data_IF_563019277720
#
_entry.id   IF_563019277720
#
_cell.length_a   1.000
_cell.length_b   1.000
_cell.length_c   1.000
_cell.angle_alpha   90.00
_cell.angle_beta   90.00
_cell.angle_gamma   90.00
#
_symmetry.space_group_name_H-M   'P 1'
#
loop_
_entity.id
_entity.type
_entity.pdbx_description
1 polymer ?
#
# COMPACT_ATOMS: atom_id res chain seq x y z
N UNK A 1 -21.72 10.27 -12.69
CA UNK A 1 -20.64 10.95 -12.20
C UNK A 1 -20.63 11.92 -11.33
N UNK A 2 -20.35 12.73 -10.04
CA UNK A 2 -20.12 13.39 -10.03
C UNK A 2 -19.20 14.74 -10.57
N UNK A 3 -20.01 15.95 -10.83
CA UNK A 3 -19.08 17.11 -11.20
C UNK A 3 -19.00 17.82 -10.15
N UNK A 4 -17.94 18.80 -10.51
CA UNK A 4 -17.02 19.66 -9.67
C UNK A 4 -18.51 20.99 -9.98
N UNK A 5 -18.89 21.62 -8.25
CA UNK A 5 -20.00 22.53 -8.38
C UNK A 5 -19.52 23.51 -7.78
N UNK A 6 -20.03 24.94 -9.25
CA UNK A 6 -19.55 25.96 -8.91
C UNK A 6 -20.81 27.23 -8.35
N UNK A 7 -20.03 28.05 -7.24
CA UNK A 7 -21.37 29.01 -7.23
C UNK A 7 -20.76 29.79 -8.29
N UNK A 8 -22.11 30.45 -8.67
CA UNK A 8 -22.02 31.50 -9.53
C UNK A 8 -22.27 32.87 -9.10
N UNK A 9 -22.01 33.59 -9.87
CA UNK A 9 -22.40 35.66 -9.65
C UNK A 9 -23.35 35.89 -10.71
N UNK A 10 -23.86 36.53 -10.07
CA UNK A 10 -25.04 37.69 -10.51
C UNK A 10 -24.51 38.75 -11.08
N UNK A 11 -25.17 39.63 -12.02
CA UNK A 11 -24.88 40.83 -12.64
C UNK A 11 -24.64 41.69 -12.02
N UNK A 12 -25.56 41.43 -10.33
CA UNK A 12 -24.91 42.77 -8.88
C UNK A 12 -24.14 42.01 -8.22
N UNK A 13 -23.30 40.66 -8.17
CA UNK A 13 -22.31 40.14 -7.97
C UNK A 13 -22.83 39.04 -6.82
N UNK A 14 -24.47 39.13 -6.39
CA UNK A 14 -25.20 38.11 -5.55
C UNK A 14 -24.18 36.85 -6.02
N UNK A 15 -24.19 35.79 -5.47
CA UNK A 15 -23.18 34.22 -5.55
C UNK A 15 -24.51 33.51 -5.03
N UNK A 16 -24.96 32.19 -5.75
CA UNK A 16 -25.54 31.36 -6.13
C UNK A 16 -25.32 30.23 -6.50
N UNK A 17 -25.89 29.19 -6.51
CA UNK A 17 -25.33 27.51 -6.76
C UNK A 17 -26.98 27.45 -7.99
N UNK A 18 -26.41 25.76 -8.78
CA UNK A 18 -27.42 26.26 -9.62
C UNK A 18 -29.08 25.83 -8.93
N UNK A 19 -30.06 25.83 -9.57
CA UNK A 19 -31.22 25.87 -9.07
C UNK A 19 -31.86 24.60 -8.76
N UNK A 20 -32.51 24.09 -7.69
CA UNK A 20 -33.31 22.76 -8.20
C UNK A 20 -34.82 22.69 -8.16
N UNK A 21 -35.30 21.77 -9.52
CA UNK A 21 -36.33 21.39 -9.92
C UNK A 21 -37.35 20.91 -8.89
N UNK A 22 -37.68 21.18 -7.98
CA UNK A 22 -38.56 20.09 -7.30
C UNK A 22 -39.92 19.60 -7.86
N UNK A 23 -40.65 20.26 -8.23
CA UNK A 23 -41.56 19.80 -9.37
C UNK A 23 -41.98 20.52 -10.59
N UNK A 24 -41.82 19.69 -11.83
CA UNK A 24 -41.77 20.05 -13.33
C UNK A 24 -43.24 19.61 -13.85
N UNK A 25 -44.09 20.64 -13.99
CA UNK A 25 -45.30 19.69 -14.27
C UNK A 25 -46.08 20.71 -15.73
N UNK A 26 -46.76 20.41 -15.96
CA UNK A 26 -47.51 21.23 -17.38
C UNK A 26 -47.81 22.17 -17.38
N UNK A 27 -48.52 22.65 -15.84
CA UNK A 27 -48.95 23.87 -15.85
C UNK A 27 -48.41 24.73 -14.88
N UNK A 28 -47.20 24.43 -14.25
CA UNK A 28 -46.61 24.96 -12.81
C UNK A 28 -45.34 24.01 -12.77
N UNK A 29 -44.34 24.76 -12.24
CA UNK A 29 -43.17 24.35 -11.64
C UNK A 29 -42.98 25.02 -10.40
N UNK A 30 -42.14 24.25 -9.23
CA UNK A 30 -41.34 24.80 -8.29
C UNK A 30 -39.98 24.66 -8.31
N UNK A 31 -39.20 25.70 -7.92
CA UNK A 31 -37.82 26.00 -7.87
C UNK A 31 -37.19 26.12 -6.80
N UNK A 32 -36.13 25.67 -6.10
CA UNK A 32 -35.15 26.42 -5.12
C UNK A 32 -33.96 27.09 -5.61
N UNK A 33 -33.19 27.98 -4.77
CA UNK A 33 -32.34 28.46 -5.36
C UNK A 33 -31.42 28.85 -4.07
N UNK A 34 -29.93 28.27 -3.65
CA UNK A 34 -29.73 28.70 -2.93
C UNK A 34 -29.10 30.12 -3.34
N UNK A 35 -28.64 31.28 -2.58
CA UNK A 35 -27.89 32.48 -2.65
C UNK A 35 -27.07 32.95 -1.56
N UNK A 36 -26.00 33.49 -1.69
CA UNK A 36 -25.36 33.93 -0.17
C UNK A 36 -25.09 35.86 -0.92
N UNK A 37 -25.82 36.52 0.01
CA UNK A 37 -25.75 37.87 0.14
C UNK A 37 -24.86 38.74 1.21
N UNK A 38 -23.46 39.41 1.23
CA UNK A 38 -23.19 39.89 1.56
C UNK A 38 -23.78 41.12 2.44
N UNK A 39 -24.08 41.36 3.58
CA UNK A 39 -24.69 42.17 4.69
C UNK A 39 -23.81 43.61 4.55
N UNK A 40 -23.84 44.84 3.53
CA UNK A 40 -23.30 45.94 3.40
C UNK A 40 -22.58 46.61 4.35
N UNK A 41 -22.95 46.53 5.76
CA UNK A 41 -22.80 47.23 6.61
C UNK A 41 -22.04 46.24 7.46
N UNK A 42 -21.99 45.20 7.34
CA UNK A 42 -21.38 44.41 8.73
C UNK A 42 -20.34 43.16 7.32
N UNK A 43 -20.20 43.53 6.89
CA UNK A 43 -19.46 42.52 5.78
C UNK A 43 -19.83 40.89 6.16
N UNK A 44 -21.06 40.85 6.76
CA UNK A 44 -21.40 39.54 6.89
C UNK A 44 -21.92 38.46 6.01
N UNK A 45 -21.91 37.47 5.66
CA UNK A 45 -22.17 36.79 4.36
C UNK A 45 -23.34 35.75 5.50
N UNK A 46 -24.47 35.76 4.16
CA UNK A 46 -25.58 35.44 4.99
C UNK A 46 -26.51 34.38 3.69
N UNK A 47 -26.08 33.23 4.02
CA UNK A 47 -26.71 32.12 2.95
C UNK A 47 -28.27 32.20 3.02
N UNK A 48 -28.91 32.15 1.81
CA UNK A 48 -30.67 32.63 1.81
C UNK A 48 -30.98 31.38 0.95
N UNK A 49 -32.17 30.80 1.21
CA UNK A 49 -32.82 29.26 0.29
C UNK A 49 -34.38 30.24 -0.18
N UNK A 50 -34.18 30.58 -1.56
CA UNK A 50 -35.71 31.14 -1.87
C UNK A 50 -36.19 29.80 -2.46
N UNK A 51 -37.49 29.75 -2.17
CA UNK A 51 -38.45 28.94 -3.28
C UNK A 51 -39.77 29.28 -3.32
N UNK A 52 -39.75 29.47 -5.14
CA UNK A 52 -41.13 30.06 -5.59
C UNK A 52 -41.44 28.75 -6.12
N UNK A 53 -42.92 29.44 -6.43
CA UNK A 53 -43.44 28.50 -7.39
C UNK A 53 -43.92 29.28 -8.81
N UNK A 54 -43.56 28.55 -9.99
CA UNK A 54 -43.86 29.33 -11.32
C UNK A 54 -44.96 28.80 -12.35
N UNK A 55 -46.11 29.66 -12.65
CA UNK A 55 -47.19 29.53 -13.78
C UNK A 55 -46.49 28.99 -15.03
N UNK A 56 -46.91 28.51 -15.97
CA UNK A 56 -46.62 28.32 -17.29
C UNK A 56 -48.09 29.15 -17.96
N UNK A 57 -47.27 30.42 -19.07
CA UNK A 57 -48.44 31.00 -19.64
C UNK A 57 -48.11 31.12 -21.21
N UNK A 58 -48.64 30.81 -21.98
CA UNK A 58 -47.79 30.64 -23.39
C UNK A 58 -46.29 29.71 -23.42
N UNK A 59 -46.11 29.26 -22.70
CA UNK A 59 -44.92 28.19 -22.87
C UNK A 59 -44.05 28.87 -22.44
N UNK A 60 -43.97 30.03 -21.36
CA UNK A 60 -43.30 30.66 -20.67
C UNK A 60 -43.55 30.60 -19.02
N UNK A 61 -42.49 30.27 -18.20
CA UNK A 61 -42.67 30.50 -16.64
C UNK A 61 -42.78 31.63 -16.04
N UNK A 62 -44.06 32.04 -15.11
CA UNK A 62 -43.65 33.46 -14.58
C UNK A 62 -43.42 32.75 -13.18
N UNK A 63 -42.60 33.67 -12.27
CA UNK A 63 -43.28 33.35 -10.83
C UNK A 63 -44.37 34.13 -10.41
N UNK A 64 -45.42 33.07 -9.48
CA UNK A 64 -46.03 33.36 -8.32
C UNK A 64 -45.32 34.52 -7.15
N UNK A 65 -46.57 35.57 -7.16
CA UNK A 65 -46.15 36.06 -5.92
C UNK A 65 -46.87 35.89 -4.60
N UNK A 66 -47.17 34.76 -4.50
CA UNK A 66 -47.52 34.17 -3.76
C UNK A 66 -46.76 34.13 -2.00
N UNK A 67 -46.83 34.43 -1.30
CA UNK A 67 -46.19 34.53 0.04
C UNK A 67 -45.86 33.31 1.05
N UNK A 68 -46.45 32.26 0.57
CA UNK A 68 -46.68 30.54 0.72
C UNK A 68 -46.84 29.97 -0.20
N UNK A 69 -45.71 29.17 0.75
CA UNK A 69 -45.73 27.39 -0.73
C UNK A 69 -46.02 26.31 -0.15
N UNK A 70 -47.17 25.87 -0.72
CA UNK A 70 -46.81 23.85 0.06
C UNK A 70 -46.62 22.88 -0.36
N UNK A 71 -45.69 22.13 -0.37
CA UNK A 71 -44.63 21.20 -1.37
C UNK A 71 -45.28 19.97 -0.83
N UNK A 72 -45.31 19.03 -1.46
CA UNK A 72 -45.54 17.81 -1.51
C UNK A 72 -44.32 16.71 -1.50
N UNK A 73 -44.59 15.77 -0.43
CA UNK A 73 -43.64 14.91 0.03
C UNK A 73 -42.50 14.68 -0.74
N UNK A 74 -42.83 14.14 -2.54
CA UNK A 74 -41.41 14.35 -3.17
C UNK A 74 -40.87 15.60 -3.58
N UNK A 75 -41.72 16.91 -3.00
CA UNK A 75 -41.23 18.30 -3.17
C UNK A 75 -40.02 18.61 -1.97
N UNK A 76 -40.44 17.89 -0.87
CA UNK A 76 -39.75 17.96 0.39
C UNK A 76 -38.73 17.13 0.16
N UNK A 77 -38.71 16.04 -0.17
CA UNK A 77 -37.34 15.22 -0.12
C UNK A 77 -35.91 15.32 -1.04
N UNK A 78 -36.51 15.94 -2.63
CA UNK A 78 -35.55 16.61 -3.28
C UNK A 78 -35.16 17.96 -2.29
N UNK A 79 -36.12 18.93 -2.07
CA UNK A 79 -35.84 19.86 -1.28
C UNK A 79 -34.64 19.38 -0.08
N UNK A 80 -34.47 18.78 0.75
CA UNK A 80 -33.86 18.10 1.81
C UNK A 80 -32.32 17.60 1.23
N UNK A 81 -32.57 16.85 0.44
CA UNK A 81 -31.54 16.43 -0.75
C UNK A 81 -30.31 17.60 -1.08
N UNK A 82 -31.39 19.12 -1.40
CA UNK A 82 -30.21 19.99 -2.09
C UNK A 82 -30.10 20.69 -0.99
N UNK A 83 -30.90 20.65 0.03
CA UNK A 83 -30.45 21.24 1.62
C UNK A 83 -28.75 21.08 1.93
N UNK A 84 -29.09 19.69 2.18
CA UNK A 84 -28.02 18.84 2.37
C UNK A 84 -26.71 19.23 1.51
N UNK A 85 -26.91 19.21 0.45
CA UNK A 85 -25.72 19.26 -1.00
C UNK A 85 -25.28 20.56 -0.67
N UNK A 86 -25.92 21.58 -0.61
CA UNK A 86 -25.65 22.83 -0.99
C UNK A 86 -25.73 24.11 0.29
N UNK A 87 -25.86 23.60 1.39
CA UNK A 87 -25.80 24.56 2.74
C UNK A 87 -24.58 24.67 3.42
N UNK A 88 -23.96 23.74 3.50
CA UNK A 88 -22.70 23.44 4.29
C UNK A 88 -21.61 24.35 3.67
N UNK A 89 -21.16 23.66 2.43
CA UNK A 89 -20.22 24.39 1.18
C UNK A 89 -20.43 25.80 1.06
N UNK A 90 -21.62 26.14 0.82
CA UNK A 90 -22.25 27.91 0.70
C UNK A 90 -21.76 28.90 1.97
N UNK A 91 -22.52 27.71 2.74
CA UNK A 91 -22.11 28.87 4.27
C UNK A 91 -20.93 28.99 4.67
N UNK A 92 -19.96 28.19 4.13
CA UNK A 92 -18.38 28.19 4.49
C UNK A 92 -17.97 29.21 3.76
N UNK A 93 -18.10 29.35 2.89
CA UNK A 93 -17.44 30.38 1.90
C UNK A 93 -17.27 30.29 0.57
N UNK A 94 -17.02 27.92 0.37
CA UNK A 94 -16.61 27.82 -0.57
C UNK A 94 -17.05 28.28 -2.10
N UNK A 95 -15.97 28.65 -3.25
CA UNK A 95 -16.26 29.13 -4.17
C UNK A 95 -16.25 27.68 -5.52
N UNK A 96 -15.73 26.76 -5.30
CA UNK A 96 -16.09 25.09 -5.69
C UNK A 96 -16.30 24.08 -4.90
N UNK A 97 -17.28 23.01 -4.60
CA UNK A 97 -17.04 22.18 -3.65
C UNK A 97 -17.33 20.51 -4.46
N UNK A 98 -17.22 19.72 -3.53
CA UNK A 98 -17.65 18.42 -4.21
C UNK A 98 -18.47 17.57 -2.97
N UNK A 99 -19.59 17.06 -3.05
CA UNK A 99 -20.13 16.22 -1.93
C UNK A 99 -19.62 15.15 -1.96
N UNK A 100 -18.70 14.91 -0.74
CA UNK A 100 -17.81 13.75 -0.70
C UNK A 100 -19.02 12.58 0.51
N UNK A 101 -19.46 11.82 -0.02
CA UNK A 101 -20.33 10.69 0.43
C UNK A 101 -20.52 9.53 -0.16
N UNK A 102 -20.19 8.52 -0.01
CA UNK A 102 -19.59 6.68 -0.54
C UNK A 102 -18.06 6.96 -1.34
N UNK A 103 -17.70 7.82 -2.36
CA UNK A 103 -16.87 7.07 -3.17
C UNK A 103 -15.65 7.98 -2.77
N UNK A 104 -15.04 8.29 -2.11
CA UNK A 104 -13.81 9.30 -1.83
C UNK A 104 -12.27 8.58 -2.78
N UNK A 105 -12.62 7.06 -2.97
CA UNK A 105 -12.25 6.98 -4.33
C UNK A 105 -11.68 7.16 -5.33
N UNK A 106 -13.14 8.19 -5.72
CA UNK A 106 -13.50 8.95 -7.34
C UNK A 106 -12.57 9.75 -7.09
N UNK A 107 -12.73 10.92 -6.14
CA UNK A 107 -12.05 11.90 -5.66
C UNK A 107 -10.22 12.02 -5.55
N UNK A 108 -10.27 10.90 -5.09
CA UNK A 108 -8.58 10.60 -5.15
C UNK A 108 -7.95 9.68 -6.40
N UNK A 109 -8.75 9.61 -7.50
CA UNK A 109 -8.58 9.36 -8.55
C UNK A 109 -8.31 10.38 -9.62
N UNK A 110 -9.46 11.19 -9.16
CA UNK A 110 -8.98 12.62 -10.22
C UNK A 110 -7.74 13.51 -10.03
N UNK A 111 -7.64 13.16 -8.69
CA UNK A 111 -6.66 14.42 -7.91
C UNK A 111 -5.40 13.57 -8.72
N UNK A 112 -5.18 12.13 -8.70
CA UNK A 112 -3.90 11.63 -9.61
C UNK A 112 -4.67 11.93 -10.95
N UNK A 113 -5.19 11.82 -11.63
CA UNK A 113 -5.40 12.34 -12.88
C UNK A 113 -4.85 13.63 -13.40
N UNK A 114 -4.59 14.58 -12.36
CA UNK A 114 -4.42 15.59 -12.41
C UNK A 114 -2.65 15.87 -12.61
N UNK A 115 -1.62 14.56 -12.62
CA UNK A 115 -0.72 14.45 -12.82
C UNK A 115 0.47 15.40 -12.28
N UNK A 116 -0.21 15.57 -11.38
CA UNK A 116 0.99 16.33 -10.16
C UNK A 116 1.65 15.37 -9.42
N UNK A 117 2.91 15.83 -9.48
CA UNK A 117 4.38 14.91 -9.20
C UNK A 117 4.09 14.54 -7.86
N UNK A 118 4.32 13.55 -7.36
CA UNK A 118 3.90 12.47 -6.19
C UNK A 118 4.93 13.70 -5.25
N UNK A 119 6.05 14.24 -5.09
CA UNK A 119 6.69 14.78 -4.21
C UNK A 119 5.72 16.06 -4.10
N UNK A 120 4.78 16.81 -4.92
CA UNK A 120 4.19 17.96 -4.45
C UNK A 120 2.75 17.43 -4.13
N UNK A 121 1.98 16.47 -4.32
CA UNK A 121 1.46 15.60 -3.70
C UNK A 121 1.58 15.49 -2.09
N UNK A 122 2.56 14.64 -1.68
CA UNK A 122 3.23 14.87 -0.42
C UNK A 122 3.66 16.08 0.38
N UNK A 123 4.07 17.00 -0.29
CA UNK A 123 3.86 18.21 0.39
C UNK A 123 3.24 19.13 0.74
N UNK A 124 1.97 19.04 -0.46
CA UNK A 124 0.84 19.77 0.11
C UNK A 124 -0.32 19.18 0.82
N UNK A 125 -0.09 17.70 0.74
CA UNK A 125 -0.32 16.86 1.86
C UNK A 125 0.08 17.35 3.76
N UNK A 126 1.25 17.24 3.69
CA UNK A 126 1.90 17.82 4.85
C UNK A 126 1.80 18.80 5.07
N UNK A 127 1.48 20.35 4.08
CA UNK A 127 1.12 21.59 4.36
C UNK A 127 -0.45 21.57 4.77
N UNK A 128 -1.32 20.72 4.60
CA UNK A 128 -2.73 21.01 4.91
C UNK A 128 -2.83 20.07 6.19
N UNK A 129 -1.95 19.30 6.95
CA UNK A 129 -2.27 18.74 8.48
C UNK A 129 -2.86 17.42 7.59
N UNK A 130 -3.12 16.79 6.88
CA UNK A 130 -3.66 15.82 6.28
C UNK A 130 -2.24 14.37 6.32
N UNK A 131 -1.22 14.82 6.23
CA UNK A 131 0.07 13.77 6.41
C UNK A 131 0.46 14.03 7.37
N UNK A 132 -0.67 13.03 8.56
CA UNK A 132 0.26 13.08 10.09
C UNK A 132 0.87 11.85 10.11
N UNK A 133 1.66 11.79 11.68
CA UNK A 133 2.67 10.33 11.83
C UNK A 133 2.02 8.84 11.79
N UNK A 134 0.62 9.15 12.07
CA UNK A 134 -0.61 7.95 12.36
C UNK A 134 -0.39 7.56 10.32
N UNK A 135 -1.10 8.61 9.64
CA UNK A 135 -1.15 7.96 8.22
C UNK A 135 0.25 7.86 7.50
N UNK A 136 1.29 8.33 8.04
CA UNK A 136 2.36 7.38 7.72
C UNK A 136 2.83 6.09 8.00
N UNK A 137 2.50 6.01 8.95
CA UNK A 137 2.65 4.35 9.41
C UNK A 137 1.62 3.86 8.93
N UNK A 138 0.35 3.93 8.61
CA UNK A 138 -0.59 3.66 8.22
C UNK A 138 -1.10 2.68 6.63
N UNK A 139 -0.09 4.16 5.86
CA UNK A 139 0.12 3.74 4.55
C UNK A 139 1.52 2.72 4.52
N UNK A 140 2.85 3.00 5.35
CA UNK A 140 3.69 1.82 4.98
C UNK A 140 2.51 0.58 5.68
N UNK A 141 1.72 0.37 6.48
CA UNK A 141 1.03 -0.89 7.33
C UNK A 141 0.89 -1.29 5.76
N UNK A 142 -0.40 -0.29 5.22
CA UNK A 142 -0.96 -0.99 3.65
C UNK A 142 -0.17 -1.33 2.77
N UNK A 143 1.00 -0.68 2.86
CA UNK A 143 2.32 -1.22 1.75
C UNK A 143 2.39 -2.60 1.75
N UNK A 144 3.08 -2.84 3.05
CA UNK A 144 3.67 -4.17 3.34
C UNK A 144 2.38 -4.89 3.46
N UNK A 145 0.92 -4.81 4.18
CA UNK A 145 -0.31 -6.04 4.23
C UNK A 145 0.07 -5.90 1.93
N UNK A 146 -0.74 -5.30 1.47
CA UNK A 146 -0.05 -5.65 0.41
C UNK A 146 1.14 -6.57 -1.03
N UNK A 147 2.00 -5.86 -0.33
CA UNK A 147 3.54 -6.60 -0.37
C UNK A 147 3.19 -8.39 0.28
N UNK A 148 2.69 -8.50 1.11
CA UNK A 148 2.24 -9.86 1.73
C UNK A 148 1.29 -10.63 1.05
N UNK A 149 0.34 -9.64 0.61
CA UNK A 149 -0.90 -11.16 -0.20
C UNK A 149 -0.26 -11.18 -1.67
N UNK A 150 0.55 -9.82 -2.08
CA UNK A 150 1.57 -9.90 -3.75
C UNK A 150 2.24 -11.23 -3.31
N UNK A 151 2.91 -11.25 -2.34
CA UNK A 151 3.79 -12.84 -1.95
C UNK A 151 3.18 -13.91 -1.77
N UNK A 152 1.79 -13.81 -1.56
CA UNK A 152 1.62 -15.39 -0.74
C UNK A 152 0.55 -15.49 -2.34
N UNK A 153 0.32 -15.02 -3.19
CA UNK A 153 -0.46 -15.25 -4.80
C UNK A 153 1.31 -15.83 -5.17
N UNK A 154 2.33 -15.06 -5.13
CA UNK A 154 3.00 -15.15 -6.12
C UNK A 154 4.05 -16.53 -5.81
N UNK A 155 3.99 -17.21 -4.93
CA UNK A 155 4.73 -18.13 -4.35
C UNK A 155 4.41 -19.56 -4.97
N UNK A 156 3.28 -19.43 -5.44
CA UNK A 156 2.69 -20.77 -6.23
C UNK A 156 2.77 -20.77 -7.69
N UNK A 157 3.08 -19.21 -8.12
CA UNK A 157 2.65 -18.70 -9.72
C UNK A 157 3.57 -19.36 -10.58
N UNK A 158 4.89 -20.14 -10.09
CA UNK A 158 6.05 -20.27 -10.99
C UNK A 158 6.51 -19.42 -11.53
N UNK A 159 6.85 -17.93 -10.92
CA UNK A 159 7.60 -16.67 -11.46
C UNK A 159 9.30 -17.26 -11.75
N UNK A 160 10.32 -16.78 -12.88
CA UNK A 160 11.35 -16.74 -12.97
C UNK A 160 12.01 -16.22 -11.47
N UNK A 161 13.34 -16.83 -11.34
CA UNK A 161 14.09 -16.47 -10.53
C UNK A 161 14.71 -14.03 -10.49
N UNK A 162 14.10 -13.71 -11.90
CA UNK A 162 14.59 -12.69 -11.76
C UNK A 162 13.09 -11.90 -11.21
N UNK A 163 12.00 -12.27 -11.40
CA UNK A 163 10.48 -11.76 -10.47
C UNK A 163 10.98 -11.84 -9.04
N UNK A 164 11.62 -12.79 -8.24
CA UNK A 164 11.85 -12.70 -7.08
C UNK A 164 12.94 -11.66 -6.70
N UNK A 165 14.31 -11.56 -7.40
CA UNK A 165 14.96 -10.54 -7.28
C UNK A 165 14.34 -9.26 -7.31
N UNK A 166 13.61 -8.92 -8.32
CA UNK A 166 13.02 -7.31 -8.54
C UNK A 166 11.68 -7.49 -7.54
N UNK A 167 11.35 -8.51 -7.02
CA UNK A 167 10.24 -8.30 -5.54
C UNK A 167 10.90 -8.35 -4.13
N UNK A 168 12.05 -8.70 -3.87
CA UNK A 168 13.18 -8.43 -3.27
C UNK A 168 13.51 -7.36 -2.79
N UNK A 169 13.87 -6.81 -3.71
CA UNK A 169 15.17 -5.53 -4.24
C UNK A 169 13.69 -4.28 -3.73
N UNK A 170 12.56 -4.95 -4.23
CA UNK A 170 11.40 -3.42 -3.76
C UNK A 170 11.00 -3.78 -2.23
N UNK A 171 10.86 -5.15 -1.46
CA UNK A 171 10.59 -5.12 0.10
C UNK A 171 11.80 -6.00 0.74
N UNK A 172 12.75 -5.34 0.42
CA UNK A 172 13.82 -5.99 0.79
C UNK A 172 13.81 -6.02 2.80
N UNK A 173 12.49 -5.54 3.46
CA UNK A 173 12.21 -5.61 4.87
C UNK A 173 11.82 -7.37 5.25
N UNK A 174 11.38 -7.73 4.02
CA UNK A 174 11.06 -9.33 3.89
C UNK A 174 12.54 -9.90 4.61
N UNK A 175 13.33 -9.76 4.36
CA UNK A 175 14.56 -10.58 4.32
C UNK A 175 14.99 -10.70 5.61
N UNK A 176 14.74 -9.35 6.65
CA UNK A 176 15.39 -9.32 8.06
C UNK A 176 15.42 -7.52 8.22
N UNK A 177 15.33 -7.58 9.54
CA UNK A 177 15.86 -6.46 10.25
C UNK A 177 16.99 -6.48 10.24
N UNK A 178 18.14 -7.04 10.24
CA UNK A 178 19.29 -7.38 10.38
C UNK A 178 20.06 -6.45 9.33
N UNK A 179 19.64 -5.84 8.40
CA UNK A 179 20.08 -5.40 7.21
C UNK A 179 19.88 -4.10 7.04
N UNK A 180 20.96 -2.68 7.03
CA UNK A 180 20.77 -1.50 7.08
C UNK A 180 20.06 -1.42 5.47
N UNK A 181 21.12 -1.59 4.53
CA UNK A 181 20.81 -0.97 3.28
C UNK A 181 21.18 -2.71 2.11
N UNK A 182 20.27 -2.32 0.78
CA UNK A 182 21.06 -3.01 -0.11
C UNK A 182 22.46 -2.10 -0.43
N UNK A 183 23.61 -2.73 -1.23
CA UNK A 183 24.52 -1.96 -1.58
C UNK A 183 24.06 -1.85 -3.16
N UNK A 184 24.79 -0.61 -4.24
CA UNK A 184 24.71 -0.41 -5.25
C UNK A 184 25.33 -1.75 -6.23
N UNK A 185 26.45 -2.29 -5.51
CA UNK A 185 27.13 -3.43 -5.68
C UNK A 185 27.11 -4.40 -5.51
N UNK A 186 27.01 -5.66 -6.68
CA UNK A 186 26.79 -6.44 -6.56
C UNK A 186 27.82 -8.15 -7.23
N UNK A 187 28.94 -7.04 -7.89
CA UNK A 187 30.05 -8.09 -8.01
C UNK A 187 31.00 -8.38 -7.09
N UNK A 188 31.00 -9.54 -6.78
CA UNK A 188 32.30 -9.46 -5.55
C UNK A 188 33.58 -9.60 -6.42
N UNK A 189 33.10 -10.26 -7.69
CA UNK A 189 34.49 -10.50 -8.83
C UNK A 189 34.07 -10.64 -9.96
N UNK A 190 34.77 -10.36 -10.85
CA UNK A 190 34.74 -10.53 -12.48
C UNK A 190 33.86 -11.84 -12.93
N UNK A 191 33.88 -12.98 -11.98
CA UNK A 191 32.68 -14.10 -12.42
C UNK A 191 31.69 -14.42 -11.10
N UNK A 192 32.20 -13.67 -10.66
CA UNK A 192 31.13 -13.92 -8.98
C UNK A 192 29.82 -12.80 -8.92
N UNK A 193 28.76 -13.05 -9.35
CA UNK A 193 27.38 -11.68 -9.01
C UNK A 193 26.75 -12.35 -8.09
N UNK A 194 26.54 -11.69 -6.78
CA UNK A 194 25.50 -12.07 -6.01
C UNK A 194 24.49 -11.44 -6.57
N UNK A 195 22.81 -12.17 -5.47
CA UNK A 195 21.89 -11.41 -5.94
C UNK A 195 21.93 -10.23 -5.06
N UNK A 196 22.00 -10.23 -3.91
CA UNK A 196 22.63 -8.85 -3.04
C UNK A 196 23.79 -8.95 -2.57
N UNK A 197 24.78 -7.93 -2.36
CA UNK A 197 25.55 -7.04 -1.50
C UNK A 197 24.80 -6.25 -0.52
N UNK A 198 24.64 -6.75 1.05
CA UNK A 198 24.12 -6.24 1.79
C UNK A 198 25.25 -5.59 3.09
N UNK A 199 24.67 -4.58 3.57
CA UNK A 199 25.23 -4.17 4.87
C UNK A 199 24.41 -4.37 5.75
N UNK A 200 25.05 -5.16 6.75
CA UNK A 200 24.13 -5.68 8.89
C UNK A 200 24.05 -4.65 8.85
N UNK A 201 23.52 -4.76 10.26
CA UNK A 201 23.32 -3.00 10.94
C UNK A 201 24.60 -3.34 12.13
N UNK A 202 25.47 -4.26 12.08
CA UNK A 202 26.44 -4.07 13.25
C UNK A 202 27.79 -3.42 12.11
N UNK A 203 27.45 -3.31 10.21
CA UNK A 203 28.46 -2.86 9.67
C UNK A 203 29.08 -3.61 8.95
N UNK A 204 28.98 -4.78 8.72
CA UNK A 204 29.54 -5.54 8.02
C UNK A 204 28.94 -6.02 7.06
N UNK A 205 29.66 -7.02 6.29
CA UNK A 205 29.16 -6.66 4.64
C UNK A 205 28.67 -8.40 4.85
N UNK A 206 27.20 -8.36 3.79
CA UNK A 206 26.34 -9.98 3.85
C UNK A 206 25.76 -10.50 2.68
N UNK A 207 25.79 -11.59 2.61
CA UNK A 207 24.99 -11.56 1.10
C UNK A 207 23.79 -12.09 1.31
N UNK A 208 23.01 -11.99 -0.15
CA UNK A 208 21.74 -12.93 -0.77
C UNK A 208 21.40 -13.34 -1.88
N UNK A 209 21.37 -14.79 -1.71
CA UNK A 209 21.37 -15.39 -3.08
C UNK A 209 19.92 -15.98 -2.71
N UNK A 210 19.46 -15.86 -3.90
CA UNK A 210 17.49 -16.31 -3.89
C UNK A 210 17.80 -17.01 -5.56
N UNK A 211 17.00 -18.52 -4.74
CA UNK A 211 17.07 -18.81 -6.02
C UNK A 211 15.25 -19.06 -6.14
N UNK A 212 14.77 -20.17 -7.31
CA UNK A 212 13.35 -20.09 -7.46
C UNK A 212 12.48 -21.09 -5.57
N UNK A 213 11.29 -20.72 -5.60
CA UNK A 213 10.44 -21.82 -4.92
C UNK A 213 10.22 -23.01 -5.10
N UNK A 214 10.21 -23.30 -6.50
CA UNK A 214 9.63 -24.05 -7.17
C UNK A 214 10.69 -25.65 -7.49
N UNK A 215 11.64 -24.93 -6.95
CA UNK A 215 12.95 -25.86 -6.68
C UNK A 215 12.82 -26.88 -5.55
N UNK A 216 13.03 -28.26 -5.83
CA UNK A 216 13.32 -29.65 -5.17
C UNK A 216 14.20 -29.31 -4.00
N UNK A 217 13.97 -29.33 -2.82
CA UNK A 217 14.64 -29.26 -1.33
C UNK A 217 15.35 -30.17 -0.97
N UNK A 218 14.81 -31.61 -0.90
CA UNK A 218 15.37 -33.10 -0.09
C UNK A 218 15.02 -33.53 -1.28
N UNK A 219 16.09 -34.83 -1.46
CA UNK A 219 16.05 -35.99 -2.67
C UNK A 219 14.61 -36.65 -1.69
N UNK A 220 14.43 -37.79 -2.17
CA UNK A 220 13.67 -38.86 -1.61
C UNK A 220 14.52 -39.24 -0.26
N UNK A 221 14.06 -40.05 1.08
CA UNK A 221 15.03 -40.48 1.93
C UNK A 221 15.50 -41.61 1.80
N UNK A 222 17.10 -41.60 1.91
CA UNK A 222 17.54 -42.90 2.10
C UNK A 222 17.30 -44.27 2.79
N UNK A 223 17.81 -45.60 2.33
CA UNK A 223 17.19 -46.72 2.54
C UNK A 223 17.20 -46.41 4.41
N UNK A 224 17.69 -45.55 4.90
CA UNK A 224 17.60 -45.18 6.83
C UNK A 224 16.98 -44.06 7.18
N UNK A 225 16.10 -43.72 6.22
CA UNK A 225 15.07 -42.28 6.22
C UNK A 225 15.86 -40.96 6.09
N UNK A 226 16.81 -41.01 5.71
CA UNK A 226 17.89 -39.59 6.18
C UNK A 226 17.68 -38.82 4.51
N UNK A 227 16.87 -37.33 4.76
CA UNK A 227 16.49 -36.67 3.86
C UNK A 227 18.13 -35.91 3.36
N UNK A 228 18.43 -36.01 2.27
CA UNK A 228 19.55 -35.29 1.74
C UNK A 228 19.04 -33.98 0.90
N UNK A 229 19.74 -32.90 1.16
CA UNK A 229 19.99 -32.30 0.31
C UNK A 229 19.82 -32.54 -1.57
N UNK A 230 18.77 -31.70 -2.45
CA UNK A 230 18.68 -32.13 -3.76
C UNK A 230 19.89 -31.14 -4.46
N UNK A 231 20.13 -32.02 -5.53
CA UNK A 231 21.48 -31.65 -6.40
C UNK A 231 21.66 -30.29 -6.44
N UNK A 232 20.34 -29.35 -6.91
CA UNK A 232 20.09 -27.97 -7.21
C UNK A 232 20.29 -27.48 -5.88
N UNK A 233 20.18 -28.09 -4.24
CA UNK A 233 20.29 -27.35 -3.17
C UNK A 233 21.54 -27.50 -2.94
N UNK A 234 22.53 -28.52 -3.12
CA UNK A 234 23.64 -28.51 -3.09
C UNK A 234 24.27 -27.15 -4.06
N UNK A 235 24.24 -27.23 -5.26
CA UNK A 235 25.06 -26.13 -6.15
C UNK A 235 24.62 -25.09 -5.60
N UNK A 236 23.15 -24.29 -5.32
CA UNK A 236 23.50 -23.24 -4.54
C UNK A 236 23.98 -22.56 -3.53
N UNK A 237 24.34 -23.77 -2.47
CA UNK A 237 25.28 -24.09 -1.24
C UNK A 237 26.52 -23.73 -1.69
N UNK A 238 27.00 -24.15 -2.62
CA UNK A 238 28.13 -24.61 -3.38
C UNK A 238 28.29 -22.97 -3.97
N UNK A 239 27.57 -22.61 -4.46
CA UNK A 239 27.68 -20.84 -5.00
C UNK A 239 27.76 -20.03 -3.68
N UNK A 240 26.85 -20.69 -2.73
CA UNK A 240 27.30 -18.86 -1.27
C UNK A 240 28.58 -18.96 -0.86
N UNK A 241 28.85 -20.33 -0.77
CA UNK A 241 30.23 -20.37 -0.13
C UNK A 241 31.34 -19.73 -1.03
N UNK A 242 31.37 -20.24 -2.20
CA UNK A 242 32.18 -19.78 -2.97
C UNK A 242 32.14 -17.99 -2.83
N UNK A 243 31.19 -17.53 -2.86
CA UNK A 243 30.86 -16.07 -2.80
C UNK A 243 31.21 -15.61 -1.15
N UNK A 244 31.15 -16.46 -0.11
CA UNK A 244 32.18 -15.56 1.00
C UNK A 244 33.39 -16.06 1.05
N UNK A 245 34.29 -16.92 0.42
CA UNK A 245 35.76 -17.10 0.18
C UNK A 245 35.90 -15.95 -0.83
N UNK A 246 35.25 -15.91 -1.87
CA UNK A 246 35.92 -14.71 -3.10
C UNK A 246 35.83 -13.11 -1.73
N UNK A 247 34.70 -12.73 -1.20
CA UNK A 247 34.85 -11.41 -0.55
C UNK A 247 35.62 -11.57 0.77
N UNK A 248 36.05 -12.75 0.89
CA UNK A 248 37.25 -12.83 2.51
C UNK A 248 38.05 -12.49 1.23
N UNK A 249 38.87 -12.80 0.51
CA UNK A 249 39.80 -12.93 -0.33
C UNK A 249 40.10 -11.23 -0.82
N UNK A 250 39.34 -10.81 -1.03
CA UNK A 250 38.75 -9.07 -1.44
C UNK A 250 39.17 -8.42 -0.17
N UNK A 251 39.37 -8.50 1.30
CA UNK A 251 38.96 -7.79 2.41
C UNK A 251 40.30 -7.21 2.50
N UNK A 252 41.14 -6.97 2.17
CA UNK A 252 42.17 -6.09 2.00
C UNK A 252 42.35 -5.01 1.05
N UNK A 253 41.22 -5.63 0.03
CA UNK A 253 41.39 -4.72 -1.64
C UNK A 253 40.64 -3.43 -1.09
N UNK A 254 41.43 -2.32 -1.37
CA UNK A 254 40.79 -0.87 -1.86
C UNK A 254 40.16 -0.54 -2.26
N UNK A 255 39.65 -1.20 -3.74
CA UNK A 255 39.21 -1.02 -4.69
C UNK A 255 38.12 -1.50 -4.25
N UNK A 256 37.72 -2.89 -3.97
CA UNK A 256 36.68 -3.98 -3.36
C UNK A 256 35.67 -2.74 -2.28
N UNK A 257 36.80 -2.43 -1.14
CA UNK A 257 36.19 -1.80 0.03
C UNK A 257 35.65 -0.20 -0.49
N UNK A 258 35.87 0.04 -1.56
CA UNK A 258 35.27 1.56 -2.15
C UNK A 258 33.65 1.34 -2.89
N UNK A 259 34.10 0.31 -3.79
CA UNK A 259 32.96 -0.54 -4.38
C UNK A 259 31.98 -0.93 -3.49
N UNK A 260 31.76 -1.41 -2.31
CA UNK A 260 31.36 -1.97 -1.33
C UNK A 260 31.04 -0.70 0.00
N UNK A 261 31.50 0.57 -0.46
CA UNK A 261 30.95 2.16 0.28
C UNK A 261 31.68 1.53 1.95
N UNK A 262 32.81 0.92 1.75
CA UNK A 262 33.84 1.09 2.94
C UNK A 262 32.84 0.14 4.12
N UNK A 263 32.01 -1.01 3.87
CA UNK A 263 31.36 -1.96 4.34
C UNK A 263 32.51 -2.93 4.71
N UNK A 264 32.22 -3.20 6.06
CA UNK A 264 33.70 -4.10 6.51
C UNK A 264 33.02 -5.44 6.06
N UNK A 265 34.00 -6.50 5.49
CA UNK A 265 34.25 -7.67 5.17
C UNK A 265 34.96 -8.61 6.03
N UNK A 266 34.87 -8.62 7.07
CA UNK A 266 35.42 -9.55 8.14
C UNK A 266 34.43 -10.49 8.13
N UNK A 267 34.00 -12.05 7.69
CA UNK A 267 33.24 -13.10 8.42
C UNK A 267 32.11 -12.91 7.91
N UNK A 268 32.00 -12.24 6.45
CA UNK A 268 30.43 -12.45 5.85
C UNK A 268 29.46 -13.29 6.01
N UNK A 269 28.44 -13.22 6.43
CA UNK A 269 27.07 -14.23 6.09
C UNK A 269 26.44 -14.31 4.92
N UNK A 270 25.87 -15.52 4.55
CA UNK A 270 24.98 -15.79 3.32
C UNK A 270 24.07 -16.45 3.71
N UNK A 271 22.89 -15.47 3.33
CA UNK A 271 21.44 -15.63 3.22
C UNK A 271 21.11 -16.64 1.93
N UNK A 272 20.30 -17.98 1.81
CA UNK A 272 20.30 -18.51 0.85
C UNK A 272 18.81 -19.04 0.65
N UNK A 273 17.98 -17.93 0.16
CA UNK A 273 16.15 -18.18 0.10
C UNK A 273 16.62 -19.09 -0.70
N UNK A 274 15.49 -20.40 -0.75
CA UNK A 274 15.29 -21.41 -1.68
C UNK A 274 14.31 -22.61 -1.33
N UNK A 275 13.28 -22.66 -2.27
CA UNK A 275 12.16 -23.24 -2.10
C UNK A 275 11.24 -23.56 -1.29
N UNK A 276 10.13 -24.32 -1.54
CA UNK A 276 8.92 -24.07 -0.58
C UNK A 276 8.96 -25.48 0.44
N UNK A 277 8.43 -24.95 1.63
CA UNK A 277 8.27 -25.95 2.67
C UNK A 277 6.69 -26.13 3.17
N UNK A 278 6.02 -26.07 2.22
CA UNK A 278 4.20 -25.92 2.55
C UNK A 278 3.86 -27.42 2.75
N UNK A 279 4.63 -28.33 1.94
CA UNK A 279 4.54 -29.95 2.01
C UNK A 279 4.75 -30.08 3.26
N UNK A 280 5.69 -29.80 4.24
CA UNK A 280 7.20 -30.39 5.41
C UNK A 280 5.92 -30.85 6.23
N UNK A 281 6.74 -31.88 6.80
CA UNK A 281 6.48 -32.59 8.52
C UNK A 281 7.72 -32.10 9.00
N UNK A 282 7.06 -32.11 10.41
CA UNK A 282 8.36 -32.29 11.29
C UNK A 282 9.78 -32.63 11.07
N UNK A 283 9.90 -33.72 10.23
CA UNK A 283 11.15 -34.25 9.92
C UNK A 283 12.04 -33.64 8.70
N UNK A 284 11.66 -33.04 7.92
CA UNK A 284 11.64 -32.01 7.19
C UNK A 284 12.14 -30.76 7.47
N UNK A 285 11.63 -30.49 8.75
CA UNK A 285 11.65 -28.97 9.52
C UNK A 285 13.05 -29.50 10.05
N UNK A 286 13.11 -30.65 10.82
CA UNK A 286 13.94 -31.03 12.08
C UNK A 286 15.31 -31.23 10.98
N UNK A 287 14.89 -31.82 9.30
CA UNK A 287 16.46 -31.69 8.72
C UNK A 287 16.87 -30.15 8.55
N UNK A 288 15.82 -29.44 8.28
CA UNK A 288 16.64 -27.99 7.84
C UNK A 288 17.45 -27.41 8.75
N UNK A 289 16.93 -27.67 9.99
CA UNK A 289 17.57 -27.37 11.21
C UNK A 289 19.01 -27.90 11.87
N UNK A 290 18.68 -29.36 11.27
CA UNK A 290 20.46 -29.51 11.59
C UNK A 290 20.88 -29.51 10.13
N UNK A 291 20.87 -28.85 8.93
CA UNK A 291 21.53 -28.63 7.43
C UNK A 291 22.40 -27.23 8.01
N UNK A 292 21.54 -26.18 8.47
CA UNK A 292 21.32 -25.05 8.64
C UNK A 292 22.42 -24.66 9.98
N UNK A 293 22.59 -25.90 11.30
CA UNK A 293 23.47 -25.79 12.28
C UNK A 293 24.89 -26.35 12.16
N UNK A 294 25.24 -26.90 10.69
CA UNK A 294 26.32 -27.67 9.98
C UNK A 294 27.14 -25.84 9.74
N UNK A 295 25.80 -25.08 9.07
CA UNK A 295 27.05 -23.87 8.43
C UNK A 295 27.23 -22.43 9.51
N UNK A 296 28.21 -22.09 9.65
CA UNK A 296 28.34 -21.19 10.70
C UNK A 296 28.23 -19.59 9.87
N UNK A 297 28.28 -19.40 8.37
CA UNK A 297 28.34 -18.45 7.93
C UNK A 297 27.37 -18.67 6.36
N UNK A 298 26.43 -19.51 6.52
CA UNK A 298 25.30 -19.69 5.71
C UNK A 298 23.97 -20.34 6.36
N UNK A 299 22.57 -19.49 6.02
CA UNK A 299 21.56 -19.47 6.63
C UNK A 299 20.55 -19.79 5.42
N UNK A 300 20.08 -21.36 5.43
CA UNK A 300 18.88 -21.70 4.24
C UNK A 300 17.60 -21.21 4.63
N UNK A 301 16.96 -20.22 4.31
CA UNK A 301 15.47 -20.27 4.50
C UNK A 301 14.42 -20.40 3.33
N UNK A 302 13.07 -21.15 3.42
CA UNK A 302 12.52 -21.20 2.82
C UNK A 302 11.63 -19.70 2.30
N UNK A 303 10.79 -19.74 1.16
CA UNK A 303 10.11 -19.08 0.85
C UNK A 303 8.76 -18.93 2.12
N UNK A 304 8.16 -19.57 2.28
CA UNK A 304 7.52 -20.05 3.23
C UNK A 304 7.37 -19.85 4.57
N UNK A 305 9.19 -20.02 4.63
CA UNK A 305 9.23 -19.46 6.16
C UNK A 305 9.33 -17.55 6.29
N UNK A 306 9.76 -17.31 5.16
CA UNK A 306 9.98 -15.32 4.92
C UNK A 306 8.54 -14.84 5.14
N UNK A 307 7.56 -15.93 4.43
CA UNK A 307 6.37 -15.27 4.01
C UNK A 307 5.94 -15.19 5.82
N UNK A 308 6.38 -16.53 6.68
CA UNK A 308 5.66 -16.36 7.59
C UNK A 308 6.53 -15.55 8.87
N UNK A 309 7.71 -15.15 8.21
CA UNK A 309 8.22 -13.95 9.18
C UNK A 309 7.58 -12.88 9.08
N UNK A 310 7.50 -12.69 7.72
CA UNK A 310 7.12 -11.28 6.87
C UNK A 310 5.46 -11.18 7.91
N UNK A 311 4.34 -11.73 7.98
CA UNK A 311 2.84 -11.77 8.69
C UNK A 311 3.13 -11.73 9.86
N UNK A 312 3.97 -12.40 10.77
CA UNK A 312 4.69 -11.97 12.09
C UNK A 312 4.66 -10.54 12.37
N UNK A 313 5.86 -9.77 11.69
CA UNK A 313 6.05 -8.58 11.85
C UNK A 313 5.03 -7.85 11.29
N UNK A 314 3.81 -8.27 10.58
CA UNK A 314 2.73 -7.36 10.55
C UNK A 314 1.38 -7.66 11.35
N UNK A 315 1.83 -8.31 12.52
CA UNK A 315 0.62 -9.00 13.34
C UNK A 315 -0.47 -9.53 12.90
N UNK A 316 -0.40 -10.24 11.76
CA UNK A 316 -1.12 -10.93 11.02
C UNK A 316 -0.96 -12.08 11.28
N UNK A 317 -2.14 -12.49 12.11
CA UNK A 317 -2.39 -14.07 12.41
C UNK A 317 -2.65 -15.06 11.40
N UNK A 318 -1.67 -15.88 12.07
CA UNK A 318 -2.24 -17.06 11.04
C UNK A 318 -3.38 -17.95 11.40
N UNK A 319 -4.67 -18.18 11.12
CA UNK A 319 -5.73 -18.90 11.41
C UNK A 319 -5.55 -20.41 11.81
N UNK A 320 -4.12 -20.89 12.03
CA UNK A 320 -3.92 -22.43 12.20
C UNK A 320 -3.15 -22.24 13.55
N UNK A 321 -3.40 -22.06 14.37
CA UNK A 321 -2.63 -21.65 15.90
C UNK A 321 -3.86 -21.55 16.63
N UNK A 322 -4.98 -22.50 16.71
CA UNK A 322 -6.26 -22.68 17.30
C UNK A 322 -5.91 -24.04 17.66
N UNK A 323 -4.49 -24.87 17.94
CA UNK A 323 -5.18 -26.15 18.63
C UNK A 323 -3.80 -26.14 19.93
N UNK A 324 -4.80 -25.56 20.89
CA UNK A 324 -3.69 -26.13 22.48
C UNK A 324 -3.56 -27.02 22.28
N UNK A 325 -2.13 -27.49 21.95
CA UNK A 325 -0.74 -28.53 22.71
C UNK A 325 -1.10 -28.43 23.70
N UNK A 326 -1.44 -29.48 24.37
CA UNK A 326 -1.80 -29.83 25.76
C UNK A 326 0.06 -30.02 25.93
N UNK A 327 1.22 -29.50 26.46
CA UNK A 327 1.85 -29.41 27.17
C UNK A 327 2.45 -30.78 28.39
N UNK A 328 1.06 -30.87 29.10
CA UNK A 328 1.02 -31.97 30.02
C UNK A 328 1.01 -33.18 29.62
N UNK A 329 1.09 -33.80 28.48
CA UNK A 329 1.34 -35.23 28.15
C UNK A 329 3.26 -35.56 27.95
N UNK A 330 3.49 -34.58 27.56
CA UNK A 330 5.02 -35.24 27.55
C UNK A 330 6.09 -35.73 29.04
N UNK A 331 6.43 -36.87 29.21
CA UNK A 331 7.42 -37.21 29.99
C UNK A 331 8.51 -37.38 30.06
N UNK A 332 8.98 -36.31 30.05
CA UNK A 332 10.50 -35.83 30.83
C UNK A 332 11.09 -35.40 31.66
#
# INVERSE_FOLDING_TARGET
MKEWKNVKLTSKGQEYVEPCELKTGLRSSSRAVFFRNTHQTTGEKIVSLKIARYRKVNGTFYEKQDKSITLSCGEIDKLIEYIQEYYAPLNTGMSEFISVDKDAAELFAKVRDLGIPDAEVVKKLHESGILTENLSVAITAAERNRAVSEFEQAISSGYPESYWQDWFSRNKWVLGSEYLNILPERDIDVTDIADYLMRAIDGFLDVVEIKRPDLPFWTRPDSHGNLCPSSQLTAAITQCLNYLYKIELQSNSVEFMERVEDTKTVKPQCMLVYGRSVDWDDNELKALRILNAAYHQLHIITYDQLLMRAKLLLGIENETADEEEDFSEWPF
#
